data_IF_580641595062
#
_entry.id   IF_580641595062
#
_cell.length_a   1.000
_cell.length_b   1.000
_cell.length_c   1.000
_cell.angle_alpha   90.00
_cell.angle_beta   90.00
_cell.angle_gamma   90.00
#
_symmetry.space_group_name_H-M   'P 1'
#
loop_
_entity.id
_entity.type
_entity.pdbx_description
1 polymer ?
#
# COMPACT_ATOMS: atom_id res chain seq x y z
N UNK A 1 -32.81 2.39 -48.31
CA UNK A 1 -33.36 2.77 -47.13
C UNK A 1 -32.44 2.76 -45.88
N UNK A 2 -31.36 3.75 -45.44
CA UNK A 2 -31.04 3.69 -44.94
C UNK A 2 -31.65 4.13 -43.57
N UNK A 3 -31.81 4.01 -42.49
CA UNK A 3 -32.24 4.30 -41.51
C UNK A 3 -31.31 5.32 -40.44
N UNK A 4 -32.09 6.63 -40.66
CA UNK A 4 -31.96 7.58 -39.81
C UNK A 4 -32.06 7.34 -38.38
N UNK A 5 -30.27 7.44 -37.96
CA UNK A 5 -29.95 6.90 -36.49
C UNK A 5 -30.23 8.57 -35.44
N UNK A 6 -31.38 9.04 -34.52
CA UNK A 6 -31.03 10.07 -33.63
C UNK A 6 -29.96 10.37 -33.17
N UNK A 7 -29.56 11.91 -33.61
CA UNK A 7 -27.95 12.18 -33.33
C UNK A 7 -27.72 12.38 -31.81
N UNK A 8 -29.15 12.17 -31.14
CA UNK A 8 -28.28 12.23 -29.35
C UNK A 8 -28.19 11.12 -28.73
N UNK A 9 -27.60 10.03 -29.54
CA UNK A 9 -27.97 8.63 -28.60
C UNK A 9 -26.18 7.87 -28.38
N UNK A 10 -25.77 8.61 -29.59
CA UNK A 10 -24.12 8.33 -29.60
C UNK A 10 -23.32 9.30 -28.61
N UNK A 11 -23.74 10.28 -28.71
CA UNK A 11 -22.65 10.86 -27.65
C UNK A 11 -22.84 10.80 -26.25
N UNK A 12 -24.49 10.03 -25.50
CA UNK A 12 -24.44 9.66 -24.25
C UNK A 12 -23.65 8.08 -24.23
N UNK A 13 -23.39 7.06 -24.98
CA UNK A 13 -22.77 6.17 -25.73
C UNK A 13 -21.45 6.23 -25.54
N UNK A 14 -21.07 7.44 -26.15
CA UNK A 14 -19.50 7.23 -26.01
C UNK A 14 -18.64 7.92 -24.59
N UNK A 15 -19.46 9.03 -24.26
CA UNK A 15 -19.22 9.38 -22.87
C UNK A 15 -19.57 8.53 -21.78
N UNK A 16 -20.01 7.22 -21.93
CA UNK A 16 -20.59 6.30 -20.85
C UNK A 16 -19.22 5.40 -21.04
N UNK A 17 -18.90 4.76 -22.59
CA UNK A 17 -17.57 4.16 -22.55
C UNK A 17 -16.18 4.20 -22.44
N UNK A 18 -16.05 5.98 -22.65
CA UNK A 18 -14.64 6.32 -21.94
C UNK A 18 -14.83 6.67 -20.91
N UNK A 19 -15.47 6.86 -20.00
CA UNK A 19 -16.11 6.43 -18.27
C UNK A 19 -15.81 5.40 -17.95
N UNK A 20 -15.87 4.53 -18.52
CA UNK A 20 -15.86 3.03 -17.89
C UNK A 20 -14.52 2.73 -18.52
N UNK A 21 -13.48 3.17 -19.58
CA UNK A 21 -12.10 2.79 -19.96
C UNK A 21 -11.36 3.35 -18.94
N UNK A 22 -11.51 4.66 -18.49
CA UNK A 22 -10.73 4.97 -17.77
C UNK A 22 -10.30 4.59 -16.39
N UNK A 23 -11.80 3.81 -15.92
CA UNK A 23 -11.56 2.87 -14.38
C UNK A 23 -11.15 1.40 -14.68
N UNK A 24 -10.97 1.13 -16.06
CA UNK A 24 -10.67 -0.04 -16.51
C UNK A 24 -8.75 -0.08 -17.12
N UNK A 25 -8.35 1.12 -16.73
CA UNK A 25 -6.92 1.37 -17.61
C UNK A 25 -6.10 0.60 -16.11
N UNK A 26 -4.57 0.45 -17.07
CA UNK A 26 -3.84 -0.21 -16.22
C UNK A 26 -2.91 0.25 -15.12
N UNK A 27 -2.71 1.90 -15.71
CA UNK A 27 -2.26 2.85 -15.55
C UNK A 27 -2.32 4.36 -15.46
N UNK A 28 -2.90 4.58 -13.97
CA UNK A 28 -3.49 6.68 -14.40
C UNK A 28 -2.40 7.24 -14.43
N UNK A 29 -2.40 8.52 -14.51
CA UNK A 29 -1.73 9.55 -14.87
C UNK A 29 -1.09 9.46 -13.07
N UNK A 30 0.44 9.80 -12.85
CA UNK A 30 0.58 10.20 -11.56
C UNK A 30 -0.09 11.16 -10.79
N UNK A 31 0.12 12.44 -11.90
CA UNK A 31 -0.94 13.47 -10.85
C UNK A 31 -2.27 13.36 -10.81
N UNK A 32 -2.89 12.43 -11.28
CA UNK A 32 -4.40 12.19 -11.37
C UNK A 32 -4.54 11.47 -9.96
N UNK A 33 -3.86 10.35 -9.45
CA UNK A 33 -3.13 9.64 -8.73
C UNK A 33 -2.92 10.35 -7.28
N UNK A 34 -1.86 11.33 -7.45
CA UNK A 34 -1.06 12.29 -6.20
C UNK A 34 -2.65 13.04 -6.14
N UNK A 35 -3.31 14.01 -6.44
CA UNK A 35 -4.61 14.87 -6.26
C UNK A 35 -5.37 13.90 -5.85
N UNK A 36 -5.73 12.44 -5.73
CA UNK A 36 -6.21 11.41 -5.17
C UNK A 36 -5.83 11.32 -3.81
N UNK A 37 -5.09 10.83 -3.75
CA UNK A 37 -4.04 10.65 -2.46
C UNK A 37 -4.39 11.46 -1.23
N UNK A 38 -4.10 13.11 -2.10
CA UNK A 38 -3.83 14.08 -1.25
C UNK A 38 -5.62 14.38 -0.77
N UNK A 39 -6.97 14.38 -1.46
CA UNK A 39 -7.99 14.45 -1.30
C UNK A 39 -8.72 13.70 -0.18
N UNK A 40 -7.77 12.18 -0.46
CA UNK A 40 -8.28 11.04 0.41
C UNK A 40 -7.46 11.38 1.77
N UNK A 41 -6.25 11.78 1.91
CA UNK A 41 -5.81 12.36 3.07
C UNK A 41 -7.04 13.48 4.00
N UNK A 42 -6.58 14.16 3.24
CA UNK A 42 -7.95 15.44 3.67
C UNK A 42 -9.13 15.22 4.47
N UNK A 43 -9.60 13.70 3.59
CA UNK A 43 -11.03 13.00 4.40
C UNK A 43 -10.45 11.96 5.54
N UNK A 44 -9.52 11.58 5.15
CA UNK A 44 -8.86 10.73 6.14
C UNK A 44 -8.69 11.35 7.60
N UNK A 45 -8.63 12.83 7.70
CA UNK A 45 -8.17 13.78 8.56
C UNK A 45 -9.41 14.50 9.51
N UNK A 46 -10.07 14.49 7.92
CA UNK A 46 -11.80 15.07 8.67
C UNK A 46 -12.26 14.50 9.57
N UNK A 47 -12.49 12.66 8.84
CA UNK A 47 -13.55 11.71 9.65
C UNK A 47 -12.70 10.94 10.57
N UNK A 48 -11.56 10.90 10.80
CA UNK A 48 -10.55 9.99 12.13
C UNK A 48 -9.93 10.39 12.54
N UNK A 49 -9.56 11.84 12.36
CA UNK A 49 -8.22 12.79 13.28
C UNK A 49 -6.83 11.87 12.99
N UNK A 50 -7.11 10.77 12.37
CA UNK A 50 -5.60 10.05 11.85
C UNK A 50 -4.95 10.34 10.71
N UNK A 51 -3.25 10.12 10.26
CA UNK A 51 -3.03 10.33 9.31
C UNK A 51 -2.87 9.04 8.87
N UNK A 52 -2.70 8.86 7.74
CA UNK A 52 -2.50 7.30 6.60
C UNK A 52 -1.23 6.66 6.92
N UNK A 53 -1.60 5.56 7.91
CA UNK A 53 -0.42 4.41 7.87
C UNK A 53 -0.89 2.75 8.29
N UNK A 54 0.27 2.55 7.70
CA UNK A 54 -0.17 1.01 7.81
C UNK A 54 0.18 -0.13 8.73
N UNK A 55 1.70 0.37 9.42
CA UNK A 55 2.50 -0.26 9.98
C UNK A 55 1.94 -0.48 11.46
N UNK A 56 0.68 0.21 11.86
CA UNK A 56 0.30 0.28 12.98
C UNK A 56 -0.79 -0.51 12.84
N UNK A 57 -1.66 -1.20 11.79
CA UNK A 57 -2.73 -2.02 11.51
C UNK A 57 -2.12 -3.21 11.92
N UNK A 58 -0.62 -3.37 11.13
CA UNK A 58 0.36 -4.95 11.46
C UNK A 58 0.58 -5.22 12.61
N UNK A 59 0.92 -4.19 14.01
CA UNK A 59 1.00 -4.25 15.45
C UNK A 59 -0.12 -4.39 16.03
N UNK A 60 -1.33 -3.99 15.81
CA UNK A 60 -2.69 -4.24 16.16
C UNK A 60 -3.27 -5.59 15.88
N UNK A 61 -2.94 -6.06 14.52
CA UNK A 61 -3.29 -7.46 14.52
C UNK A 61 -2.63 -8.68 15.04
N UNK A 62 -1.49 -8.36 15.18
CA UNK A 62 -0.84 -9.15 15.93
C UNK A 62 -0.95 -8.95 17.48
N UNK A 63 -1.24 -7.53 17.93
CA UNK A 63 -1.90 -7.63 19.36
C UNK A 63 -3.35 -8.54 19.72
N UNK A 64 -4.11 -8.84 18.93
CA UNK A 64 -5.32 -9.18 18.54
C UNK A 64 -4.95 -10.42 18.61
N UNK A 65 -4.31 -10.92 17.17
CA UNK A 65 -3.95 -12.55 17.39
C UNK A 65 -3.70 -12.75 18.92
N UNK A 66 -2.71 -12.11 19.43
CA UNK A 66 -1.55 -12.56 20.85
C UNK A 66 -3.20 -12.65 21.75
N UNK A 67 -3.71 -11.86 21.79
CA UNK A 67 -4.51 -11.47 22.99
C UNK A 67 -5.36 -12.65 22.87
N UNK A 68 -6.21 -13.13 20.86
CA UNK A 68 -6.86 -14.55 21.25
C UNK A 68 -5.96 -15.91 21.58
N UNK A 69 -5.19 -15.62 21.78
CA UNK A 69 -3.90 -17.22 22.38
C UNK A 69 -3.72 -17.08 23.63
N UNK A 70 -3.54 -15.86 24.19
CA UNK A 70 -3.17 -15.58 25.60
C UNK A 70 -3.91 -14.81 26.20
N UNK A 71 -5.03 -14.87 25.87
CA UNK A 71 -6.34 -13.43 26.43
C UNK A 71 -5.97 -12.35 27.18
N UNK A 72 -6.38 -12.31 28.29
CA UNK A 72 -6.20 -10.09 28.31
C UNK A 72 -4.84 -10.12 29.09
N UNK A 73 -3.98 -10.61 29.10
CA UNK A 73 -2.74 -10.45 29.90
C UNK A 73 -1.90 -9.71 28.89
N UNK A 74 -1.99 -9.92 27.74
CA UNK A 74 -1.69 -9.25 26.26
C UNK A 74 -1.92 -7.53 26.55
N UNK A 75 -2.83 -7.24 26.94
CA UNK A 75 -2.84 -5.56 27.36
C UNK A 75 -2.50 -4.98 28.54
N UNK A 76 -1.74 -5.71 29.37
CA UNK A 76 -0.78 -5.64 30.10
C UNK A 76 0.52 -5.09 29.96
N UNK A 77 1.04 -5.65 28.60
CA UNK A 77 2.18 -4.94 27.91
C UNK A 77 2.77 -3.60 27.52
N UNK A 78 3.78 -3.54 28.09
CA UNK A 78 3.83 -1.62 27.85
C UNK A 78 4.15 -1.52 26.12
N UNK A 79 4.13 -2.47 24.86
CA UNK A 79 3.71 -2.16 23.85
C UNK A 79 2.03 -2.24 23.58
N UNK A 80 1.08 -3.25 23.72
CA UNK A 80 0.13 -3.33 23.56
C UNK A 80 -0.38 -2.18 24.35
N UNK A 81 -0.28 -1.27 25.56
CA UNK A 81 -0.68 0.01 25.84
C UNK A 81 -0.94 1.09 24.91
N UNK A 82 1.04 1.20 24.29
CA UNK A 82 0.90 2.48 22.87
C UNK A 82 -0.12 2.00 21.90
N UNK A 83 -0.09 0.33 21.37
CA UNK A 83 -1.03 0.19 19.85
C UNK A 83 -1.73 -1.05 20.71
N UNK A 84 -3.36 -0.12 21.53
CA UNK A 84 -4.25 -1.28 21.70
C UNK A 84 -4.41 -2.39 20.81
N UNK A 85 -4.57 -3.25 20.78
CA UNK A 85 -5.28 -3.95 19.70
C UNK A 85 -6.85 -4.24 19.85
N UNK A 86 -6.99 -2.94 18.84
CA UNK A 86 -7.98 -2.81 18.49
C UNK A 86 -8.44 -2.64 17.10
N UNK A 87 -9.89 -2.48 16.37
CA UNK A 87 -10.28 -2.46 14.47
C UNK A 87 -10.29 -0.86 14.52
N UNK A 88 -9.00 -0.05 14.71
CA UNK A 88 -9.33 1.30 14.28
C UNK A 88 -9.29 1.81 12.84
N UNK A 89 -9.52 2.98 11.84
CA UNK A 89 -9.31 3.81 11.06
C UNK A 89 -8.05 3.26 9.95
N UNK A 90 -7.19 2.82 10.81
CA UNK A 90 -5.85 2.19 10.36
C UNK A 90 -6.13 0.92 9.36
N UNK A 91 -6.45 0.36 9.93
CA UNK A 91 -6.81 -1.39 9.82
C UNK A 91 -7.83 -1.35 9.20
N UNK A 92 -9.12 -0.37 8.95
CA UNK A 92 -10.17 -0.14 8.27
C UNK A 92 -9.38 -0.06 6.64
N UNK A 93 -8.32 0.91 6.91
CA UNK A 93 -8.05 1.74 5.04
C UNK A 93 -7.15 0.37 4.94
N UNK A 94 -6.15 -0.34 5.98
CA UNK A 94 -5.46 -1.58 4.98
C UNK A 94 -6.27 -2.55 4.64
N UNK A 95 -7.60 -2.88 5.02
CA UNK A 95 -8.73 -3.59 4.25
C UNK A 95 -9.20 -3.11 3.06
N UNK A 96 -9.57 -2.13 3.24
CA UNK A 96 -10.05 -0.86 1.85
C UNK A 96 -8.67 -1.03 0.91
N UNK A 97 -7.53 -1.23 1.24
CA UNK A 97 -6.21 -1.17 0.14
C UNK A 97 -6.43 -2.83 -0.19
N UNK A 98 -6.54 -3.52 0.63
CA UNK A 98 -6.24 -5.07 -0.11
C UNK A 98 -7.72 -5.09 -1.30
N UNK A 99 -9.08 -4.95 -1.00
CA UNK A 99 -10.38 -4.82 -1.62
C UNK A 99 -9.71 -4.19 -2.84
N UNK A 100 -9.50 -3.01 -2.59
CA UNK A 100 -9.32 -2.14 -3.64
C UNK A 100 -8.29 -2.30 -4.79
N UNK A 101 -7.57 -3.16 -4.70
CA UNK A 101 -6.25 -3.60 -4.88
C UNK A 101 -7.07 -4.76 -5.70
N UNK A 102 -7.24 -5.44 -5.37
CA UNK A 102 -8.47 -6.47 -5.88
C UNK A 102 -9.33 -6.30 -6.60
N UNK A 103 -9.72 -5.34 -6.46
CA UNK A 103 -10.86 -4.79 -7.53
C UNK A 103 -10.30 -4.07 -8.73
N UNK A 104 -9.30 -3.22 -8.77
CA UNK A 104 -8.74 -2.81 -9.59
C UNK A 104 -8.29 -3.39 -10.44
N UNK A 105 -7.31 -4.56 -9.76
CA UNK A 105 -6.61 -5.68 -10.81
C UNK A 105 -7.43 -6.70 -11.58
N UNK A 106 -8.60 -6.92 -11.08
CA UNK A 106 -10.23 -7.83 -11.77
C UNK A 106 -10.60 -6.82 -12.93
N UNK A 107 -11.02 -5.46 -12.77
CA UNK A 107 -11.42 -4.47 -13.16
C UNK A 107 -10.64 -3.77 -14.45
N UNK A 108 -9.14 -4.19 -14.58
CA UNK A 108 -8.11 -3.93 -15.52
C UNK A 108 -7.83 -4.89 -16.04
N UNK A 109 -7.95 -6.31 -15.63
CA UNK A 109 -8.03 -7.47 -16.22
C UNK A 109 -6.23 -7.87 -16.19
N UNK A 110 -5.60 -7.48 -15.27
CA UNK A 110 -4.08 -7.24 -15.32
C UNK A 110 -3.83 -8.49 -13.58
N UNK A 111 -4.95 -9.06 -12.65
CA UNK A 111 -4.82 -10.20 -12.16
C UNK A 111 -4.08 -11.38 -12.73
N UNK A 112 -2.69 -11.41 -12.10
CA UNK A 112 -1.98 -12.66 -12.21
C UNK A 112 -1.23 -13.32 -10.89
N UNK A 113 -1.24 -14.47 -11.24
CA UNK A 113 -0.62 -15.23 -9.78
C UNK A 113 1.06 -15.25 -10.11
N UNK A 114 1.85 -14.63 -9.61
CA UNK A 114 3.33 -14.72 -10.02
C UNK A 114 4.09 -15.14 -8.74
N UNK A 115 4.59 -16.41 -8.80
CA UNK A 115 5.20 -17.20 -7.93
C UNK A 115 6.93 -16.02 -7.67
N UNK A 116 7.28 -16.24 -8.94
CA UNK A 116 8.64 -15.30 -9.05
C UNK A 116 8.78 -14.62 -9.87
N UNK A 117 9.04 -13.06 -9.35
CA UNK A 117 8.61 -12.02 -10.44
C UNK A 117 9.95 -12.30 -11.62
N UNK A 118 9.41 -12.07 -12.46
CA UNK A 118 10.27 -11.68 -13.91
C UNK A 118 11.75 -11.40 -13.73
N UNK A 119 11.71 -9.95 -12.91
CA UNK A 119 13.16 -9.16 -12.47
C UNK A 119 14.40 -10.43 -11.70
N UNK A 120 13.48 -10.76 -10.82
CA UNK A 120 13.64 -11.79 -9.83
C UNK A 120 14.36 -13.30 -10.95
N UNK A 121 13.64 -13.36 -11.72
CA UNK A 121 14.29 -15.04 -12.81
C UNK A 121 15.40 -14.46 -13.38
N UNK A 122 15.71 -13.27 -13.55
CA UNK A 122 16.47 -12.66 -14.22
C UNK A 122 17.79 -12.62 -14.14
N UNK A 123 17.70 -12.36 -12.35
CA UNK A 123 18.94 -11.94 -11.38
C UNK A 123 18.91 -13.17 -10.52
N UNK A 124 18.65 -13.94 -10.30
CA UNK A 124 18.55 -15.02 -8.84
C UNK A 124 17.77 -16.55 -9.08
N UNK A 125 17.50 -17.01 -10.67
CA UNK A 125 17.20 -17.84 -10.73
C UNK A 125 14.92 -18.39 -10.67
N UNK A 126 14.78 -19.30 -11.19
CA UNK A 126 13.52 -19.68 -11.23
C UNK A 126 13.25 -20.41 -9.27
N UNK A 127 14.03 -20.18 -8.74
CA UNK A 127 13.75 -20.85 -7.42
C UNK A 127 12.58 -20.24 -6.61
N UNK A 128 11.31 -20.45 -6.13
CA UNK A 128 10.58 -20.01 -5.94
C UNK A 128 10.96 -19.96 -4.16
N UNK A 129 11.79 -20.76 -3.31
CA UNK A 129 11.93 -21.73 -2.13
C UNK A 129 12.65 -19.87 -1.55
N UNK A 130 13.89 -20.14 -2.37
CA UNK A 130 15.08 -18.76 -2.09
C UNK A 130 14.28 -17.32 -2.32
N UNK A 131 13.32 -16.79 -3.35
CA UNK A 131 12.61 -15.84 -3.42
C UNK A 131 11.59 -15.77 -2.25
N UNK A 132 10.96 -16.65 -1.47
CA UNK A 132 10.35 -16.80 -0.58
C UNK A 132 10.74 -16.43 0.73
N UNK A 133 11.83 -17.06 1.09
CA UNK A 133 12.88 -16.78 2.26
C UNK A 133 13.65 -15.07 2.50
N UNK A 134 13.82 -15.15 1.00
CA UNK A 134 14.44 -13.47 0.68
C UNK A 134 13.71 -12.68 1.10
N UNK A 135 12.15 -12.52 0.71
CA UNK A 135 10.64 -12.12 0.66
C UNK A 135 10.31 -11.77 2.26
N UNK A 136 10.55 -13.20 2.88
CA UNK A 136 10.14 -13.27 4.29
C UNK A 136 11.38 -12.31 5.35
N UNK A 137 12.62 -12.78 5.01
CA UNK A 137 13.55 -11.76 6.02
C UNK A 137 13.69 -10.24 5.65
N UNK A 138 13.27 -9.76 4.14
CA UNK A 138 13.48 -8.80 3.78
C UNK A 138 11.97 -7.70 4.44
N UNK A 139 11.19 -8.56 4.72
CA UNK A 139 9.77 -8.35 4.63
C UNK A 139 10.29 -8.20 6.58
N UNK A 140 10.62 -8.99 7.45
CA UNK A 140 11.12 -8.79 9.00
C UNK A 140 11.74 -7.48 8.95
N UNK A 141 13.45 -7.32 8.37
CA UNK A 141 13.94 -6.03 8.58
C UNK A 141 13.20 -4.98 7.98
N UNK A 142 12.26 -4.52 7.17
CA UNK A 142 10.98 -3.99 6.96
C UNK A 142 10.53 -3.48 7.99
N UNK A 143 9.73 -4.53 8.76
CA UNK A 143 9.01 -4.73 10.07
C UNK A 143 9.53 -3.81 10.75
N UNK A 144 10.71 -4.45 11.40
CA UNK A 144 11.63 -4.09 12.76
C UNK A 144 11.93 -2.31 11.99
N UNK A 145 12.19 -2.14 10.92
CA UNK A 145 12.74 -0.39 10.67
C UNK A 145 12.02 0.26 10.36
N UNK A 146 10.43 -0.04 10.07
CA UNK A 146 9.12 1.13 10.13
C UNK A 146 8.69 1.36 11.96
N UNK A 147 9.15 0.00 12.68
CA UNK A 147 9.11 0.34 14.07
C UNK A 147 9.79 1.18 15.12
N UNK A 148 11.47 0.84 14.08
CA UNK A 148 11.89 2.02 15.00
C UNK A 148 12.10 3.18 14.67
N UNK A 149 11.73 3.79 13.55
CA UNK A 149 11.59 4.91 12.90
C UNK A 149 10.42 5.60 13.47
N UNK A 150 9.47 4.92 13.64
CA UNK A 150 8.08 5.54 14.32
C UNK A 150 7.30 5.32 14.00
N UNK A 151 7.51 4.76 11.77
CA UNK A 151 6.55 5.02 11.03
C UNK A 151 6.85 4.19 9.92
N UNK A 152 6.04 3.53 9.25
CA UNK A 152 5.81 3.27 7.19
C UNK A 152 6.32 4.76 6.32
N UNK A 153 6.60 4.10 4.90
CA UNK A 153 7.00 5.17 3.89
C UNK A 153 4.70 5.87 3.59
N UNK A 154 4.13 5.07 4.14
CA UNK A 154 2.89 5.86 4.38
C UNK A 154 2.53 6.84 4.76
N UNK A 155 2.82 6.88 6.34
CA UNK A 155 2.70 7.26 7.77
C UNK A 155 3.96 8.74 7.09
N UNK A 156 5.44 8.51 7.19
CA UNK A 156 6.17 9.35 7.11
C UNK A 156 5.90 10.05 5.72
N UNK A 157 6.19 9.31 4.65
CA UNK A 157 6.04 9.93 3.30
C UNK A 157 4.81 10.52 2.97
N UNK A 158 3.69 9.94 2.94
CA UNK A 158 2.46 10.83 2.54
C UNK A 158 2.01 11.67 3.90
N UNK A 159 1.45 11.49 4.79
CA UNK A 159 0.96 12.08 6.17
C UNK A 159 2.29 13.01 6.71
N UNK A 160 3.25 12.47 7.22
CA UNK A 160 4.12 13.23 7.47
C UNK A 160 4.93 14.31 6.70
N UNK A 161 4.75 13.96 5.48
CA UNK A 161 5.39 14.92 4.65
C UNK A 161 4.25 16.21 4.27
N UNK A 162 3.28 16.18 4.12
CA UNK A 162 2.32 17.13 4.34
C UNK A 162 1.85 17.81 5.15
N UNK A 163 1.88 17.54 6.53
CA UNK A 163 2.65 18.46 7.80
C UNK A 163 3.55 18.89 8.22
N UNK A 164 4.36 18.82 6.81
CA UNK A 164 5.91 19.36 6.75
C UNK A 164 6.59 19.07 8.29
N UNK A 165 6.62 17.85 8.88
CA UNK A 165 6.69 17.23 9.80
C UNK A 165 8.20 16.92 9.22
N UNK A 166 9.75 18.02 10.13
CA UNK A 166 11.09 17.62 9.61
C UNK A 166 11.57 15.84 9.94
N UNK A 167 11.33 15.52 10.51
CA UNK A 167 11.21 13.99 11.11
C UNK A 167 10.92 12.98 9.99
N UNK A 168 9.65 13.34 9.33
CA UNK A 168 9.40 12.82 8.14
C UNK A 168 10.20 12.93 6.96
N UNK A 169 10.28 14.16 6.53
CA UNK A 169 11.15 14.10 5.58
C UNK A 169 12.52 14.15 5.46
N UNK A 170 13.48 13.71 6.93
CA UNK A 170 14.80 12.66 7.44
C UNK A 170 14.23 11.43 7.07
N UNK A 171 13.39 10.86 7.41
CA UNK A 171 12.69 9.51 7.34
C UNK A 171 12.73 9.16 6.05
N UNK A 172 11.71 9.83 4.92
CA UNK A 172 11.31 9.81 3.80
C UNK A 172 12.72 9.80 3.07
N UNK A 173 13.51 10.81 3.30
CA UNK A 173 15.14 10.49 2.38
C UNK A 173 15.40 9.22 2.71
N UNK A 174 16.11 9.09 4.14
CA UNK A 174 16.47 8.37 4.68
C UNK A 174 15.97 6.45 3.89
N UNK A 175 14.32 6.16 4.02
CA UNK A 175 13.77 5.21 3.17
C UNK A 175 14.44 5.01 1.91
N UNK A 176 14.19 6.09 1.45
CA UNK A 176 14.44 5.90 -0.38
C UNK A 176 15.83 5.52 -0.70
N UNK A 177 16.82 6.70 0.19
CA UNK A 177 18.13 6.47 0.16
C UNK A 177 18.81 5.09 0.69
N UNK A 178 18.39 4.19 1.67
CA UNK A 178 18.29 2.95 1.83
C UNK A 178 17.80 2.14 1.25
N UNK A 179 16.69 1.86 0.23
CA UNK A 179 16.13 0.99 -0.11
C UNK A 179 17.19 0.89 -1.80
N UNK A 180 17.08 2.21 -2.27
CA UNK A 180 18.15 2.15 -3.61
C UNK A 180 18.82 1.52 -3.06
N UNK A 181 20.00 1.90 -2.18
CA UNK A 181 21.58 1.26 -1.77
C UNK A 181 20.89 -0.26 -1.46
N UNK A 182 20.08 -0.35 -1.13
CA UNK A 182 20.13 -2.31 -0.78
C UNK A 182 19.45 -2.73 -2.31
N UNK A 183 18.82 -1.92 -3.08
CA UNK A 183 18.42 -2.08 -4.31
C UNK A 183 19.54 -2.56 -5.36
N UNK A 184 20.56 -1.42 -5.00
CA UNK A 184 21.71 -1.65 -6.49
C UNK A 184 22.92 -3.01 -5.07
N UNK A 185 23.01 -2.88 -3.90
CA UNK A 185 23.29 -4.03 -3.32
C UNK A 185 23.42 -5.36 -3.70
N UNK A 186 21.82 -5.59 -3.98
CA UNK A 186 21.50 -6.59 -4.24
C UNK A 186 21.50 -7.14 -5.47
N UNK A 187 21.17 -6.44 -6.46
CA UNK A 187 20.85 -6.84 -7.94
C UNK A 187 22.26 -6.50 -8.80
N UNK A 188 23.28 -5.70 -8.00
CA UNK A 188 24.40 -5.44 -9.31
C UNK A 188 25.86 -5.81 -8.64
N UNK A 189 26.13 -6.40 -6.88
CA UNK A 189 26.68 -6.83 -6.19
C UNK A 189 26.67 -7.97 -6.23
N UNK A 190 25.46 -8.94 -5.69
CA UNK A 190 25.15 -10.07 -5.09
C UNK A 190 24.77 -11.09 -5.77
N UNK A 191 23.99 -10.39 -6.78
CA UNK A 191 23.23 -11.46 -7.82
C UNK A 191 24.14 -10.48 -9.01
#
# INVERSE_FOLDING_TARGET
>A
MCPQWPPGSRRNARKKENRMEWLTMERWSPYAVGIGIGVLSWIAFVLSDKPLGCSTAFARTSGMIEKMLHGRKVLDKPYYQKFAPEIDWEWMLVVGVIVGAFLSATLSKTFGIEWVPAYWQAAAGESAAIRWIVALVGGVVMGVGARWAGGCTSGHGISGTMQLAVSSWLAAMSFFAGGIATAMLIYRVLL
#
